data_IF_655091578845
#
_entry.id   IF_655091578845
#
_cell.length_a   1.000
_cell.length_b   1.000
_cell.length_c   1.000
_cell.angle_alpha   90.00
_cell.angle_beta   90.00
_cell.angle_gamma   90.00
#
_symmetry.space_group_name_H-M   'P 1'
#
loop_
_entity.id
_entity.type
_entity.pdbx_description
1 polymer ?
#
# COMPACT_ATOMS: atom_id res chain seq x y z
N UNK A 1 -25.52 16.03 -5.59
CA UNK A 1 -25.07 15.51 -7.02
C UNK A 1 -23.91 14.98 -6.92
N UNK A 2 -23.01 15.40 -5.87
CA UNK A 2 -21.75 14.96 -5.72
C UNK A 2 -21.37 12.96 -5.20
N UNK A 3 -22.32 12.66 -4.72
CA UNK A 3 -22.38 11.16 -4.36
C UNK A 3 -22.09 10.32 -5.76
N UNK A 4 -23.41 10.72 -6.70
CA UNK A 4 -23.63 9.75 -7.46
C UNK A 4 -22.01 10.06 -8.93
N UNK A 5 -21.57 11.52 -8.42
CA UNK A 5 -20.25 11.60 -9.58
C UNK A 5 -19.31 11.04 -8.92
N UNK A 6 -19.06 10.40 -7.71
CA UNK A 6 -17.71 9.67 -7.11
C UNK A 6 -18.31 8.52 -7.17
N UNK A 7 -19.05 8.07 -6.67
CA UNK A 7 -19.78 6.44 -7.47
C UNK A 7 -19.60 5.94 -9.01
N UNK A 8 -19.84 7.11 -9.97
CA UNK A 8 -19.74 7.19 -11.37
C UNK A 8 -17.70 6.57 -11.55
N UNK A 9 -17.11 7.01 -10.58
CA UNK A 9 -15.41 7.18 -10.92
C UNK A 9 -15.08 6.12 -10.20
N UNK A 10 -15.45 5.11 -9.75
CA UNK A 10 -14.91 4.33 -9.01
C UNK A 10 -14.37 3.60 -9.81
N UNK A 11 -13.30 2.75 -9.43
CA UNK A 11 -12.42 1.76 -10.40
C UNK A 11 -13.64 0.39 -10.93
N UNK A 12 -14.13 -0.04 -9.48
CA UNK A 12 -15.35 -0.58 -9.62
C UNK A 12 -16.82 -0.86 -10.87
N UNK A 13 -16.76 0.47 -11.06
CA UNK A 13 -17.31 0.87 -11.96
C UNK A 13 -17.21 0.46 -13.37
N UNK A 14 -15.72 0.65 -13.40
CA UNK A 14 -15.19 0.62 -14.64
C UNK A 14 -15.65 -1.26 -15.31
N UNK A 15 -14.52 -1.44 -14.91
CA UNK A 15 -15.09 -3.27 -15.21
C UNK A 15 -16.70 -3.51 -15.36
N UNK A 16 -17.97 -3.00 -14.55
CA UNK A 16 -19.35 -3.01 -15.29
C UNK A 16 -19.39 -2.22 -16.06
N UNK A 17 -18.73 -1.08 -16.44
CA UNK A 17 -18.94 -0.68 -17.53
C UNK A 17 -18.88 -1.07 -18.82
N UNK A 18 -17.49 -1.83 -18.71
CA UNK A 18 -16.52 -2.59 -19.77
C UNK A 18 -17.63 -3.83 -19.99
N UNK A 19 -18.20 -4.82 -18.96
CA UNK A 19 -19.10 -5.82 -19.40
C UNK A 19 -20.64 -5.33 -20.00
N UNK A 20 -20.83 -4.18 -19.88
CA UNK A 20 -22.06 -3.77 -20.43
C UNK A 20 -21.62 -3.36 -22.15
N UNK A 21 -20.60 -2.42 -22.40
CA UNK A 21 -20.27 -1.94 -23.56
C UNK A 21 -20.38 -3.31 -24.37
N UNK A 22 -19.27 -4.58 -23.63
CA UNK A 22 -19.31 -5.56 -24.06
C UNK A 22 -20.11 -6.27 -24.84
N UNK A 23 -21.34 -7.05 -23.95
CA UNK A 23 -22.47 -7.13 -23.95
C UNK A 23 -23.15 -6.61 -25.33
N UNK A 24 -23.60 -5.47 -24.73
CA UNK A 24 -24.32 -4.72 -25.83
C UNK A 24 -23.47 -4.50 -27.58
N UNK A 25 -22.28 -4.33 -27.16
CA UNK A 25 -21.75 -3.97 -28.27
C UNK A 25 -21.42 -5.53 -29.48
N UNK A 26 -21.57 -6.27 -28.73
CA UNK A 26 -21.31 -8.05 -29.42
C UNK A 26 -22.75 -8.25 -29.44
N UNK A 27 -24.34 -8.16 -29.35
CA UNK A 27 -25.40 -7.94 -29.07
C UNK A 27 -25.64 -7.38 -30.74
N UNK A 28 -25.35 -5.93 -30.94
CA UNK A 28 -25.58 -5.25 -31.97
C UNK A 28 -24.51 -6.22 -32.98
N UNK A 29 -23.94 -6.95 -33.16
CA UNK A 29 -22.83 -7.30 -34.18
C UNK A 29 -22.98 -8.16 -34.37
N UNK A 30 -24.00 -9.20 -33.44
CA UNK A 30 -24.61 -10.85 -34.34
C UNK A 30 -25.91 -10.30 -34.96
N UNK A 31 -26.72 -9.56 -34.35
CA UNK A 31 -27.83 -9.03 -34.96
C UNK A 31 -27.91 -8.21 -36.52
N UNK A 32 -26.67 -7.54 -36.42
CA UNK A 32 -26.34 -7.22 -38.40
C UNK A 32 -25.50 -7.98 -38.84
N UNK A 33 -25.06 -9.41 -38.18
CA UNK A 33 -24.53 -10.51 -39.04
C UNK A 33 -25.22 -11.62 -39.23
N UNK A 34 -26.67 -11.69 -38.89
CA UNK A 34 -28.35 -12.34 -38.77
C UNK A 34 -27.64 -13.91 -38.03
N UNK A 35 -26.68 -13.55 -36.69
CA UNK A 35 -26.16 -14.64 -36.22
C UNK A 35 -27.27 -14.92 -34.81
N UNK A 36 -27.25 -15.98 -34.41
CA UNK A 36 -28.10 -15.83 -32.91
C UNK A 36 -27.45 -15.76 -31.54
N UNK A 37 -28.08 -15.22 -30.87
CA UNK A 37 -27.23 -14.43 -29.52
C UNK A 37 -27.86 -15.68 -28.39
N UNK A 38 -26.69 -16.08 -28.08
CA UNK A 38 -28.01 -17.09 -26.96
C UNK A 38 -27.48 -16.33 -25.17
N UNK A 39 -28.64 -15.29 -24.85
CA UNK A 39 -28.41 -14.93 -23.60
C UNK A 39 -28.25 -15.62 -22.59
N UNK A 40 -28.06 -16.60 -22.15
CA UNK A 40 -27.73 -17.65 -21.10
C UNK A 40 -25.99 -17.78 -20.96
N UNK A 41 -25.43 -18.25 -22.38
CA UNK A 41 -23.79 -18.60 -22.47
C UNK A 41 -23.26 -17.22 -21.98
N UNK A 42 -23.69 -16.07 -23.06
CA UNK A 42 -23.19 -14.55 -23.17
C UNK A 42 -22.97 -14.08 -21.37
N UNK A 43 -24.38 -14.09 -20.85
CA UNK A 43 -24.18 -13.72 -19.74
C UNK A 43 -23.24 -13.86 -18.48
N UNK A 44 -22.99 -15.45 -18.94
CA UNK A 44 -22.29 -16.68 -17.58
C UNK A 44 -21.01 -16.28 -18.32
N UNK A 45 -20.82 -16.35 -19.27
CA UNK A 45 -18.95 -16.03 -20.03
C UNK A 45 -18.74 -14.76 -19.43
N UNK A 46 -19.81 -13.15 -19.84
CA UNK A 46 -18.99 -11.99 -19.10
C UNK A 46 -18.69 -11.83 -17.79
N UNK A 47 -20.11 -12.16 -17.44
CA UNK A 47 -20.41 -12.39 -15.36
C UNK A 47 -18.78 -13.39 -14.61
N UNK A 48 -18.65 -14.29 -15.34
CA UNK A 48 -17.32 -15.34 -14.67
C UNK A 48 -15.64 -13.99 -15.42
N UNK A 49 -16.01 -13.62 -16.48
CA UNK A 49 -14.64 -12.55 -16.72
C UNK A 49 -14.82 -11.65 -16.26
N UNK A 50 -15.75 -11.00 -15.92
CA UNK A 50 -16.59 -9.80 -14.47
C UNK A 50 -15.50 -10.17 -13.14
N UNK A 51 -15.68 -10.91 -13.13
CA UNK A 51 -15.95 -11.33 -11.55
C UNK A 51 -14.10 -12.17 -11.48
N UNK A 52 -13.41 -12.55 -12.44
CA UNK A 52 -11.86 -13.02 -12.53
C UNK A 52 -11.62 -11.38 -12.35
N UNK A 53 -11.55 -10.33 -13.24
CA UNK A 53 -11.50 -8.96 -13.06
C UNK A 53 -11.13 -8.17 -11.74
N UNK A 54 -12.22 -8.16 -11.33
CA UNK A 54 -12.84 -8.22 -9.88
C UNK A 54 -11.48 -8.94 -9.05
N UNK A 55 -11.91 -10.42 -8.92
CA UNK A 55 -10.15 -10.84 -8.09
C UNK A 55 -8.97 -10.17 -8.48
N UNK A 56 -8.59 -9.74 -9.36
CA UNK A 56 -7.32 -9.13 -10.21
C UNK A 56 -7.57 -8.00 -9.51
N UNK A 57 -8.30 -7.22 -9.68
CA UNK A 57 -8.72 -5.60 -9.05
C UNK A 57 -8.63 -6.07 -7.85
N UNK A 58 -9.41 -6.48 -6.61
CA UNK A 58 -8.96 -7.02 -5.22
C UNK A 58 -7.19 -6.95 -4.58
N UNK A 59 -6.85 -8.22 -5.45
CA UNK A 59 -5.04 -8.54 -5.10
C UNK A 59 -4.17 -7.36 -5.66
N UNK A 60 -4.67 -6.77 -6.52
CA UNK A 60 -3.92 -5.44 -6.78
C UNK A 60 -4.30 -4.58 -6.11
N UNK A 61 -5.08 -4.42 -5.50
CA UNK A 61 -5.66 -3.23 -4.38
C UNK A 61 -4.65 -3.86 -3.04
N UNK A 62 -4.61 -4.93 -3.46
CA UNK A 62 -3.57 -5.19 -2.04
C UNK A 62 -1.92 -4.44 -2.10
N UNK A 63 -1.58 -4.34 -2.83
CA UNK A 63 0.06 -4.46 -2.99
C UNK A 63 -0.09 -2.60 -3.63
N UNK A 64 0.04 -1.54 -2.99
CA UNK A 64 -0.09 -0.23 -3.36
C UNK A 64 1.32 -0.34 -4.00
N UNK A 65 1.13 0.52 -5.25
CA UNK A 65 2.32 0.71 -6.40
C UNK A 65 3.62 1.38 -5.62
N UNK A 66 4.38 1.83 -6.21
CA UNK A 66 5.25 2.23 -5.45
C UNK A 66 5.07 4.04 -5.31
N UNK A 67 5.56 4.61 -4.49
CA UNK A 67 5.13 6.00 -4.65
C UNK A 67 3.96 6.43 -4.46
N UNK A 68 2.68 5.61 -4.18
CA UNK A 68 1.72 5.94 -3.20
C UNK A 68 0.69 6.09 -2.20
N UNK A 69 0.54 6.50 -1.78
CA UNK A 69 0.09 7.00 -0.53
C UNK A 69 -1.59 6.35 -0.23
N UNK A 70 -2.15 5.83 -1.30
CA UNK A 70 -3.38 5.12 -1.45
C UNK A 70 -3.42 3.80 -2.08
N UNK A 71 -3.63 3.25 -1.43
CA UNK A 71 -4.35 1.94 -1.91
C UNK A 71 -5.44 2.37 -2.92
N UNK A 72 -5.82 1.51 -3.97
CA UNK A 72 -7.00 1.49 -4.93
C UNK A 72 -8.18 1.16 -4.47
N UNK A 73 -8.19 0.43 -3.32
CA UNK A 73 -9.45 0.28 -2.27
C UNK A 73 -9.92 1.12 -1.62
N UNK A 74 -11.33 1.21 -1.51
CA UNK A 74 -11.93 2.19 -0.23
C UNK A 74 -11.11 1.52 1.41
N UNK A 75 -10.17 2.05 1.42
CA UNK A 75 -9.55 2.50 2.45
C UNK A 75 -10.40 4.04 3.15
N UNK A 76 -11.10 3.58 3.88
CA UNK A 76 -11.81 5.06 4.35
C UNK A 76 -11.20 6.02 4.52
N UNK A 77 -11.36 7.49 3.81
CA UNK A 77 -10.65 8.52 3.74
C UNK A 77 -10.17 8.84 4.87
N UNK A 78 -10.65 8.25 6.44
CA UNK A 78 -10.88 8.92 7.91
C UNK A 78 -9.86 7.54 8.21
N UNK A 79 -9.67 6.46 7.80
CA UNK A 79 -8.71 5.56 7.89
C UNK A 79 -7.27 5.58 7.59
N UNK A 80 -6.84 5.89 6.02
CA UNK A 80 -6.10 6.77 5.54
C UNK A 80 -5.88 8.26 6.29
N UNK A 81 -6.63 8.95 6.77
CA UNK A 81 -6.02 9.99 7.61
C UNK A 81 -5.33 9.82 8.68
N UNK A 82 -6.19 8.36 9.48
CA UNK A 82 -5.80 8.13 11.00
C UNK A 82 -4.16 7.34 10.68
N UNK A 83 -3.96 6.38 9.20
CA UNK A 83 -2.91 5.89 9.73
C UNK A 83 -1.79 7.15 9.48
N UNK A 84 -2.23 7.75 8.50
CA UNK A 84 -1.06 9.28 7.60
C UNK A 84 -1.22 10.51 9.09
N UNK A 85 -2.37 10.39 9.83
CA UNK A 85 -1.93 11.35 11.06
C UNK A 85 -1.22 10.76 11.60
N UNK A 86 -1.36 9.54 12.30
CA UNK A 86 -1.00 8.50 12.85
C UNK A 86 1.12 8.97 12.41
N UNK A 87 1.29 8.47 11.42
CA UNK A 87 2.61 8.35 10.41
C UNK A 87 3.20 10.12 10.36
N UNK A 88 2.47 11.15 10.94
CA UNK A 88 2.28 12.54 10.76
C UNK A 88 2.66 13.43 11.86
N UNK A 89 2.00 12.70 12.90
CA UNK A 89 2.07 13.41 14.34
C UNK A 89 3.15 12.60 15.01
N UNK A 90 3.60 11.45 14.47
CA UNK A 90 4.88 10.61 15.15
C UNK A 90 6.23 11.35 14.55
N UNK A 91 6.01 11.60 13.47
CA UNK A 91 7.21 12.17 12.69
C UNK A 91 8.00 13.22 12.70
N UNK A 92 7.54 14.12 13.37
CA UNK A 92 8.55 15.40 13.49
C UNK A 92 9.14 15.43 14.68
N UNK A 93 9.02 14.65 15.20
CA UNK A 93 9.32 14.59 16.81
C UNK A 93 11.08 13.44 16.74
N UNK A 94 10.51 12.38 16.12
CA UNK A 94 11.15 11.13 15.57
C UNK A 94 12.29 11.71 14.47
N UNK A 95 12.36 12.42 13.75
CA UNK A 95 12.91 13.42 12.60
C UNK A 95 14.23 13.94 12.97
N UNK A 96 14.40 14.40 14.02
CA UNK A 96 15.89 14.40 14.41
C UNK A 96 16.61 13.87 15.38
N UNK A 97 15.89 12.71 16.02
CA UNK A 97 16.56 11.25 16.72
C UNK A 97 16.99 10.66 15.83
N UNK A 98 18.29 10.63 15.21
CA UNK A 98 19.49 9.28 14.99
C UNK A 98 19.22 7.96 15.37
N UNK A 99 19.20 6.81 14.72
CA UNK A 99 19.18 5.63 14.89
C UNK A 99 18.15 4.75 14.77
N UNK A 100 17.72 3.73 14.68
CA UNK A 100 17.12 3.08 14.32
C UNK A 100 16.20 1.96 15.57
N UNK A 101 14.38 2.58 15.61
CA UNK A 101 13.81 1.89 16.89
C UNK A 101 12.69 1.67 16.45
N UNK A 102 12.22 0.53 17.99
CA UNK A 102 10.74 0.15 18.18
C UNK A 102 9.95 0.79 18.71
N UNK A 103 8.91 0.69 17.95
CA UNK A 103 7.69 1.89 18.91
C UNK A 103 6.95 0.64 19.58
N UNK A 104 7.14 0.95 20.96
CA UNK A 104 5.93 0.15 21.69
C UNK A 104 4.86 1.40 22.23
N UNK A 105 3.67 0.61 22.17
CA UNK A 105 2.85 1.59 23.01
C UNK A 105 2.86 1.62 24.18
N UNK A 106 2.50 2.17 24.66
CA UNK A 106 2.49 2.52 26.69
C UNK A 106 1.54 3.65 27.28
N UNK A 107 0.93 3.27 28.37
CA UNK A 107 -0.20 4.20 29.10
C UNK A 107 0.75 4.58 30.52
N UNK A 108 0.96 5.90 30.38
CA UNK A 108 1.43 6.43 31.96
C UNK A 108 0.51 7.41 32.29
N UNK A 109 -0.34 7.37 33.48
CA UNK A 109 -1.08 8.11 34.26
C UNK A 109 -2.25 8.48 33.34
N UNK A 110 -2.87 7.38 32.23
CA UNK A 110 -4.29 7.34 31.67
C UNK A 110 -3.53 8.16 30.43
N UNK A 111 -2.55 8.64 29.82
CA UNK A 111 -1.91 9.45 29.18
C UNK A 111 -1.30 8.42 28.16
N UNK A 112 -1.42 8.43 26.90
CA UNK A 112 -1.12 7.12 25.74
C UNK A 112 0.57 7.94 25.50
N UNK A 113 1.01 7.29 25.19
CA UNK A 113 2.21 7.88 24.66
C UNK A 113 3.23 6.06 23.82
N UNK A 114 4.10 6.69 23.01
CA UNK A 114 4.77 5.38 22.02
C UNK A 114 6.10 6.06 23.05
N UNK A 115 6.88 4.36 23.25
CA UNK A 115 8.72 4.45 23.88
C UNK A 115 8.75 3.85 22.75
N UNK A 116 10.06 4.53 22.60
CA UNK A 116 10.73 4.17 21.27
C UNK A 116 12.11 3.53 21.94
N UNK A 117 12.62 2.31 21.49
CA UNK A 117 13.71 1.44 22.30
C UNK A 117 14.28 1.23 20.80
N UNK A 118 15.99 1.89 21.27
CA UNK A 118 16.82 0.87 20.15
C UNK A 118 16.77 -0.12 19.77
N UNK A 119 17.12 -0.63 18.58
CA UNK A 119 17.69 -1.88 18.19
C UNK A 119 18.19 -2.37 18.93
N UNK A 120 18.42 -3.48 19.46
CA UNK A 120 19.33 -4.25 20.28
C UNK A 120 20.89 -5.19 19.49
N UNK A 121 20.57 -5.32 17.99
CA UNK A 121 21.58 -5.90 17.42
C UNK A 121 21.47 -4.74 16.46
N UNK A 122 22.17 -3.91 15.89
CA UNK A 122 22.46 -3.27 14.72
C UNK A 122 23.37 -4.10 13.95
N UNK A 123 23.65 -4.57 13.79
CA UNK A 123 25.10 -5.39 12.96
C UNK A 123 23.91 -6.39 12.27
N UNK A 124 23.47 -7.36 12.66
CA UNK A 124 22.15 -8.13 11.83
C UNK A 124 21.37 -7.01 11.27
N UNK A 125 20.59 -6.21 11.40
CA UNK A 125 20.10 -5.19 10.45
C UNK A 125 21.39 -5.03 9.07
N UNK A 126 22.28 -4.41 9.52
CA UNK A 126 23.18 -4.53 8.50
C UNK A 126 23.22 -5.44 7.31
N UNK A 127 24.07 -6.88 7.83
CA UNK A 127 23.71 -7.85 6.92
C UNK A 127 22.61 -8.46 6.19
N UNK A 128 21.14 -8.09 7.00
CA UNK A 128 20.01 -8.67 6.33
C UNK A 128 19.55 -7.50 5.61
N UNK A 129 20.13 -6.02 5.96
CA UNK A 129 19.60 -5.28 4.48
C UNK A 129 21.25 -5.87 3.25
N UNK A 130 22.05 -5.74 3.62
CA UNK A 130 22.97 -5.80 2.31
C UNK A 130 22.57 -7.43 1.66
N UNK A 131 22.05 -8.12 2.11
CA UNK A 131 21.58 -9.30 1.78
C UNK A 131 20.37 -9.09 0.83
N UNK A 132 19.39 -8.18 1.32
CA UNK A 132 18.25 -7.51 0.51
C UNK A 132 18.50 -7.07 -0.42
N UNK A 133 19.63 -5.59 -0.31
CA UNK A 133 20.15 -5.36 -1.83
C UNK A 133 20.85 -6.07 -2.58
N UNK A 134 21.37 -6.86 -2.53
CA UNK A 134 22.31 -7.75 -3.56
C UNK A 134 20.76 -8.93 -4.23
N UNK A 135 20.11 -8.96 -4.00
CA UNK A 135 18.90 -10.05 -4.47
C UNK A 135 17.87 -8.95 -5.26
N UNK A 136 17.46 -7.50 -4.65
CA UNK A 136 17.38 -6.54 -5.06
C UNK A 136 18.27 -5.45 -6.44
N UNK A 137 19.55 -5.87 -6.71
CA UNK A 137 20.20 -5.48 -7.32
C UNK A 137 19.99 -6.56 -8.54
N UNK A 138 19.68 -7.50 -8.17
CA UNK A 138 19.95 -9.06 -9.40
C UNK A 138 18.89 -8.78 -9.71
N UNK A 139 17.48 -8.22 -9.25
CA UNK A 139 16.13 -8.17 -10.27
C UNK A 139 15.77 -6.51 -11.39
N UNK A 140 16.99 -5.68 -11.36
CA UNK A 140 17.19 -4.89 -12.19
C UNK A 140 15.70 -3.91 -12.77
N UNK A 141 15.42 -3.87 -11.37
CA UNK A 141 13.58 -3.01 -12.09
C UNK A 141 13.81 -1.75 -11.27
N UNK A 142 12.86 -0.59 -11.84
CA UNK A 142 13.00 0.82 -10.83
C UNK A 142 12.90 0.57 -9.85
N UNK A 143 11.37 0.01 -9.50
CA UNK A 143 11.26 -0.41 -7.84
C UNK A 143 12.15 -0.96 -6.91
N UNK A 144 13.22 -1.59 -7.79
CA UNK A 144 14.25 -2.28 -7.13
C UNK A 144 15.29 -0.91 -6.18
N UNK A 145 16.06 -0.07 -6.85
CA UNK A 145 16.26 1.30 -7.10
C UNK A 145 15.29 2.16 -5.70
N UNK A 146 14.23 2.32 -5.46
CA UNK A 146 13.78 2.86 -4.64
C UNK A 146 13.89 1.69 -2.81
N UNK A 147 13.79 1.04 -3.01
CA UNK A 147 13.83 0.17 -2.08
C UNK A 147 15.41 -0.19 -1.47
N UNK A 148 16.71 -0.44 -2.46
CA UNK A 148 17.97 -0.38 -2.11
C UNK A 148 17.95 1.06 -0.88
N UNK A 149 17.59 2.24 -1.98
CA UNK A 149 18.43 3.68 -0.91
C UNK A 149 17.23 3.51 -0.21
N UNK A 150 16.30 3.36 0.57
CA UNK A 150 15.64 2.96 1.86
C UNK A 150 16.88 2.02 3.10
N UNK A 151 17.35 0.61 1.91
CA UNK A 151 17.67 -0.36 2.59
C UNK A 151 19.43 0.57 3.05
N UNK A 152 19.74 1.18 2.17
CA UNK A 152 21.00 2.21 2.37
C UNK A 152 20.95 2.95 3.91
N UNK A 153 19.68 3.60 3.43
CA UNK A 153 19.42 4.69 4.68
C UNK A 153 19.53 4.11 6.31
N UNK A 154 18.80 2.73 5.93
CA UNK A 154 18.73 1.50 6.97
C UNK A 154 20.16 1.42 7.61
N UNK A 155 21.28 1.31 6.83
CA UNK A 155 22.56 0.76 6.74
C UNK A 155 23.40 2.10 8.43
N UNK A 156 23.01 2.83 6.89
CA UNK A 156 23.92 4.26 7.97
C UNK A 156 23.13 4.19 8.91
N UNK A 157 21.82 4.13 9.59
CA UNK A 157 21.35 4.54 10.67
C UNK A 157 21.71 3.08 11.72
N UNK A 158 21.60 2.20 11.20
CA UNK A 158 22.29 1.14 11.81
C UNK A 158 23.76 1.27 12.48
N UNK A 159 24.70 1.73 11.24
CA UNK A 159 25.90 2.03 11.44
C UNK A 159 26.57 3.09 12.71
N UNK A 160 25.69 4.34 12.23
CA UNK A 160 25.34 5.37 13.69
C UNK A 160 24.94 5.04 14.91
N UNK A 161 24.52 3.97 15.19
CA UNK A 161 24.25 2.95 16.10
C UNK A 161 25.30 2.33 17.04
N UNK A 162 26.08 1.49 15.93
CA UNK A 162 27.45 1.44 16.36
C UNK A 162 28.25 1.62 17.14
N UNK A 163 28.72 3.05 16.51
CA UNK A 163 29.21 3.95 16.91
C UNK A 163 28.83 5.17 18.04
N UNK A 164 27.58 5.15 18.15
CA UNK A 164 26.95 6.13 19.34
C UNK A 164 25.98 5.65 20.36
N UNK A 165 25.76 5.57 21.51
CA UNK A 165 24.98 5.32 22.26
C UNK A 165 23.17 5.81 21.76
N UNK A 166 22.76 4.93 21.30
CA UNK A 166 21.32 5.76 21.33
C UNK A 166 20.31 5.60 22.64
N UNK A 167 19.47 5.84 22.76
CA UNK A 167 18.77 6.45 24.12
C UNK A 167 17.18 6.09 23.30
N UNK A 168 16.31 5.87 24.93
CA UNK A 168 15.11 5.12 24.73
C UNK A 168 14.22 6.46 24.76
N UNK A 169 13.35 7.11 23.65
CA UNK A 169 12.39 8.01 23.54
C UNK A 169 11.42 7.89 24.36
N UNK A 170 10.44 8.69 24.39
CA UNK A 170 9.18 8.37 25.69
C UNK A 170 8.40 9.86 24.33
N UNK A 171 7.65 9.65 23.83
CA UNK A 171 6.85 10.44 22.67
C UNK A 171 4.92 10.23 23.10
N UNK A 172 4.71 11.49 23.70
CA UNK A 172 3.54 11.47 23.71
C UNK A 172 2.67 11.71 22.59
N UNK A 173 1.41 10.42 22.71
CA UNK A 173 0.43 10.61 21.16
C UNK A 173 0.04 11.27 21.08
N UNK A 174 0.17 12.59 20.40
CA UNK A 174 -0.92 13.39 20.29
C UNK A 174 -2.07 13.50 19.78
N UNK A 175 -3.48 13.96 20.40
CA UNK A 175 -4.70 13.36 20.03
C UNK A 175 -5.19 13.88 18.75
#
# INVERSE_FOLDING_TARGET
>A
MTIVKNILRTPLFIIIKMAAVYIVGKYCIFAFNDKPFIWSDELTLTGWWTFILYLIYVIAAVIPPDGMDSSPLFIHAEVIKTINKKRFDFGDKIKEARGLYHSIPKFIDDVFYYEHKPISNPLEVIQKAEAFILVLNALNTGSADQLIAKLEHIIEEAEYMLENDCTTLIIKASA
#
